data_IF_178366611973
#
_entry.id   IF_178366611973
#
_cell.length_a   1.000
_cell.length_b   1.000
_cell.length_c   1.000
_cell.angle_alpha   90.00
_cell.angle_beta   90.00
_cell.angle_gamma   90.00
#
_symmetry.space_group_name_H-M   'P 1'
#
loop_
_entity.id
_entity.type
_entity.pdbx_description
1 polymer ?
#
# COMPACT_ATOMS: atom_id res chain seq x y z
N UNK A 1 -56.39 -33.06 76.67
CA UNK A 1 -57.00 -32.45 75.60
C UNK A 1 -55.85 -31.93 74.58
N UNK A 2 -55.72 -32.58 73.38
CA UNK A 2 -54.79 -33.06 72.37
C UNK A 2 -54.30 -31.59 71.84
N UNK A 3 -53.27 -31.15 71.36
CA UNK A 3 -52.50 -29.40 71.10
C UNK A 3 -51.50 -30.13 69.83
N UNK A 4 -52.01 -30.94 69.19
CA UNK A 4 -51.71 -31.50 67.74
C UNK A 4 -52.09 -31.37 66.74
N UNK A 5 -52.81 -30.33 66.34
CA UNK A 5 -53.67 -30.05 64.78
C UNK A 5 -53.47 -28.57 63.93
N UNK A 6 -52.11 -27.94 64.96
CA UNK A 6 -52.26 -26.73 63.96
C UNK A 6 -50.53 -26.95 63.94
N UNK A 7 -49.70 -27.26 63.59
CA UNK A 7 -48.54 -27.78 62.92
C UNK A 7 -48.45 -28.61 61.72
N UNK A 8 -49.27 -28.86 61.27
CA UNK A 8 -49.42 -30.31 60.08
C UNK A 8 -49.63 -28.56 58.86
N UNK A 9 -50.33 -27.77 58.84
CA UNK A 9 -50.64 -27.19 57.80
C UNK A 9 -49.27 -26.58 57.33
N UNK A 10 -48.89 -25.75 58.24
CA UNK A 10 -47.60 -24.76 58.14
C UNK A 10 -46.33 -25.31 57.39
N UNK A 11 -46.87 -27.02 57.83
CA UNK A 11 -45.43 -27.41 56.72
C UNK A 11 -45.78 -27.78 55.61
N UNK A 12 -47.19 -28.08 55.62
CA UNK A 12 -47.88 -28.67 54.15
C UNK A 12 -47.69 -27.30 52.73
N UNK A 13 -47.91 -26.35 53.94
CA UNK A 13 -47.84 -25.01 52.68
C UNK A 13 -46.56 -24.64 52.37
N UNK A 14 -45.60 -25.00 53.62
CA UNK A 14 -44.09 -24.50 53.18
C UNK A 14 -43.40 -25.79 51.78
N UNK A 15 -44.00 -26.83 51.50
CA UNK A 15 -43.91 -27.89 50.65
C UNK A 15 -44.66 -27.27 49.06
N UNK A 16 -45.50 -26.81 49.45
CA UNK A 16 -46.11 -25.87 48.52
C UNK A 16 -45.44 -24.91 47.98
N UNK A 17 -44.65 -24.22 48.95
CA UNK A 17 -43.75 -23.11 48.44
C UNK A 17 -42.25 -23.38 47.98
N UNK A 18 -42.26 -24.83 47.63
CA UNK A 18 -41.00 -25.80 47.25
C UNK A 18 -41.35 -24.84 45.37
N UNK A 19 -40.89 -23.95 45.61
CA UNK A 19 -40.00 -22.89 44.42
C UNK A 19 -40.35 -24.49 43.06
N UNK A 20 -41.42 -24.39 42.37
CA UNK A 20 -40.87 -24.58 40.97
C UNK A 20 -39.87 -24.34 40.70
N UNK A 21 -38.57 -25.13 40.23
CA UNK A 21 -37.72 -24.68 39.27
C UNK A 21 -38.08 -23.32 38.25
N UNK A 22 -37.90 -22.40 38.41
CA UNK A 22 -38.65 -21.19 37.11
C UNK A 22 -38.57 -21.49 36.06
N UNK A 23 -40.09 -21.83 35.50
CA UNK A 23 -39.78 -21.95 33.90
C UNK A 23 -39.10 -21.87 33.47
N UNK A 24 -38.32 -22.88 32.56
CA UNK A 24 -37.35 -22.66 31.72
C UNK A 24 -37.23 -21.04 30.95
N UNK A 25 -37.24 -20.66 31.44
CA UNK A 25 -37.20 -18.46 31.89
C UNK A 25 -36.53 -18.07 29.73
N UNK A 26 -38.01 -17.79 29.43
CA UNK A 26 -37.41 -17.46 28.08
C UNK A 26 -35.84 -16.21 28.58
N UNK A 27 -34.99 -16.53 28.36
CA UNK A 27 -34.01 -15.59 28.50
C UNK A 27 -33.72 -15.13 27.38
N UNK A 28 -34.52 -13.59 27.74
CA UNK A 28 -34.87 -13.03 26.12
C UNK A 28 -33.30 -12.08 26.09
N UNK A 29 -32.65 -12.35 24.96
CA UNK A 29 -31.42 -12.18 23.81
C UNK A 29 -31.91 -10.78 24.03
N UNK A 30 -31.39 -9.70 24.54
CA UNK A 30 -31.71 -8.30 25.17
C UNK A 30 -30.52 -7.89 23.68
N UNK A 31 -29.64 -8.57 22.98
CA UNK A 31 -28.36 -7.81 22.30
C UNK A 31 -28.54 -8.29 20.95
N UNK A 32 -29.72 -8.99 20.50
CA UNK A 32 -29.95 -9.57 19.13
C UNK A 32 -30.22 -8.23 18.39
N UNK A 33 -31.48 -7.54 18.59
CA UNK A 33 -31.85 -6.22 17.70
C UNK A 33 -30.40 -5.52 17.77
N UNK A 34 -29.51 -4.94 18.86
CA UNK A 34 -27.97 -3.92 18.47
C UNK A 34 -27.07 -4.76 17.65
N UNK A 35 -27.04 -6.31 17.76
CA UNK A 35 -25.89 -7.07 16.95
C UNK A 35 -26.84 -7.22 15.51
N UNK A 36 -27.62 -7.08 15.37
CA UNK A 36 -28.26 -6.98 13.78
C UNK A 36 -28.18 -5.68 13.46
N UNK A 37 -28.17 -4.58 14.16
CA UNK A 37 -28.15 -3.11 13.52
C UNK A 37 -26.58 -2.88 13.00
N UNK A 38 -26.25 -3.55 14.22
CA UNK A 38 -24.11 -3.27 13.99
C UNK A 38 -23.94 -4.45 12.87
N UNK A 39 -24.07 -5.13 12.51
CA UNK A 39 -23.86 -6.23 11.05
C UNK A 39 -24.59 -5.29 10.18
N UNK A 40 -25.64 -4.32 9.68
CA UNK A 40 -25.96 -3.62 8.88
C UNK A 40 -24.74 -2.62 8.40
N UNK A 41 -24.32 -1.86 9.49
CA UNK A 41 -23.79 -0.69 9.41
C UNK A 41 -22.23 -0.80 8.61
N UNK A 42 -21.73 -2.91 8.96
CA UNK A 42 -20.03 -2.69 8.96
C UNK A 42 -20.57 -3.28 7.11
N UNK A 43 -21.40 -4.14 6.59
CA UNK A 43 -21.56 -4.89 5.68
C UNK A 43 -22.58 -4.07 4.43
N UNK A 44 -23.01 -2.83 4.68
CA UNK A 44 -23.72 -1.99 3.80
C UNK A 44 -23.17 -1.58 2.38
N UNK A 45 -21.35 -1.32 2.97
CA UNK A 45 -20.60 -1.55 2.04
C UNK A 45 -19.71 -2.00 1.09
N UNK A 46 -20.14 -3.06 1.12
CA UNK A 46 -19.65 -4.57 0.65
C UNK A 46 -19.86 -4.75 -1.19
N UNK A 47 -19.27 -4.90 -1.61
CA UNK A 47 -18.65 -4.60 -3.16
C UNK A 47 -20.01 -5.29 -3.94
N UNK A 48 -20.67 -6.14 -3.44
CA UNK A 48 -21.52 -6.95 -4.31
C UNK A 48 -23.26 -6.27 -3.78
N UNK A 49 -22.85 -5.43 -2.68
CA UNK A 49 -24.56 -4.98 -2.17
C UNK A 49 -24.94 -5.78 -1.20
N UNK A 50 -25.70 -5.67 -0.27
CA UNK A 50 -26.14 -5.67 0.75
C UNK A 50 -27.77 -6.23 0.49
N UNK A 51 -28.18 -7.61 0.52
CA UNK A 51 -29.47 -7.92 -0.19
C UNK A 51 -30.21 -7.95 0.96
N UNK A 52 -31.61 -8.04 1.35
CA UNK A 52 -32.63 -8.30 2.02
C UNK A 52 -32.41 -9.67 2.54
N UNK A 53 -32.57 -10.55 1.80
CA UNK A 53 -32.06 -11.70 1.95
C UNK A 53 -31.00 -12.63 2.58
N UNK A 54 -29.67 -11.73 2.49
CA UNK A 54 -28.06 -12.07 3.07
C UNK A 54 -28.52 -11.44 4.59
N UNK A 55 -29.07 -9.91 4.25
CA UNK A 55 -28.98 -9.21 5.28
C UNK A 55 -29.97 -10.48 6.68
N UNK A 56 -30.77 -10.75 6.24
CA UNK A 56 -31.89 -11.49 7.34
C UNK A 56 -30.86 -12.76 7.75
N UNK A 57 -30.16 -13.57 6.80
CA UNK A 57 -29.76 -14.69 7.25
C UNK A 57 -28.26 -14.39 7.80
N UNK A 58 -27.44 -13.75 7.45
CA UNK A 58 -26.17 -13.64 7.54
C UNK A 58 -26.51 -13.16 9.20
N UNK A 59 -27.31 -11.75 9.50
CA UNK A 59 -27.54 -11.51 11.00
C UNK A 59 -27.73 -12.49 12.02
N UNK A 60 -28.55 -12.94 11.42
CA UNK A 60 -29.27 -14.34 12.29
C UNK A 60 -28.80 -15.12 12.85
N UNK A 61 -28.06 -15.25 11.98
CA UNK A 61 -26.80 -15.84 12.52
C UNK A 61 -25.81 -15.71 13.99
N UNK A 62 -25.67 -14.16 13.01
CA UNK A 62 -23.92 -13.39 14.07
C UNK A 62 -24.90 -13.00 15.23
N UNK A 63 -26.55 -13.24 15.93
CA UNK A 63 -27.07 -12.39 16.45
C UNK A 63 -27.72 -13.47 17.49
N UNK A 64 -27.03 -14.78 17.13
CA UNK A 64 -27.69 -15.80 17.64
C UNK A 64 -29.06 -15.88 18.02
N UNK A 65 -30.01 -15.41 16.01
CA UNK A 65 -31.22 -15.45 16.61
C UNK A 65 -32.32 -16.03 15.59
N UNK A 66 -33.60 -16.29 15.26
CA UNK A 66 -34.49 -16.72 14.39
C UNK A 66 -33.97 -15.55 12.94
N UNK A 67 -34.37 -16.26 11.52
CA UNK A 67 -34.11 -15.14 10.42
C UNK A 67 -35.45 -14.28 10.52
N UNK A 68 -36.95 -14.62 11.23
CA UNK A 68 -37.57 -14.16 11.45
C UNK A 68 -37.34 -12.70 12.48
N UNK A 69 -37.11 -13.38 13.46
CA UNK A 69 -36.24 -12.18 14.77
C UNK A 69 -35.91 -10.80 13.76
N UNK A 70 -34.46 -11.70 13.03
CA UNK A 70 -33.12 -10.12 12.44
C UNK A 70 -34.16 -9.88 11.01
N UNK A 71 -35.40 -10.19 10.52
CA UNK A 71 -35.97 -9.38 9.63
C UNK A 71 -36.55 -8.46 10.34
N UNK A 72 -37.24 -8.72 11.54
CA UNK A 72 -38.33 -7.83 12.29
C UNK A 72 -37.33 -6.68 12.57
N UNK A 73 -35.86 -7.08 13.13
CA UNK A 73 -34.94 -5.99 13.39
C UNK A 73 -34.38 -5.68 12.33
N UNK A 74 -33.98 -6.00 11.19
CA UNK A 74 -34.13 -5.45 10.18
C UNK A 74 -34.96 -4.08 9.54
N UNK A 75 -36.35 -4.58 9.41
CA UNK A 75 -37.22 -3.70 9.38
C UNK A 75 -37.81 -2.24 10.15
N UNK A 76 -37.10 -2.58 11.32
CA UNK A 76 -36.73 -1.86 12.28
C UNK A 76 -36.29 -0.69 11.69
N UNK A 77 -34.96 -1.17 11.64
CA UNK A 77 -33.91 -0.08 11.40
C UNK A 77 -34.22 0.11 9.95
N UNK A 78 -34.93 -0.15 9.06
CA UNK A 78 -35.15 0.48 7.50
C UNK A 78 -36.86 1.12 8.10
N UNK A 79 -37.38 1.12 8.60
CA UNK A 79 -38.51 2.37 9.45
C UNK A 79 -38.17 3.81 8.81
N UNK A 80 -39.25 4.36 8.24
CA UNK A 80 -39.24 5.92 8.04
C UNK A 80 -38.41 6.90 8.93
N UNK A 81 -38.13 6.42 10.29
CA UNK A 81 -37.35 6.84 11.15
C UNK A 81 -35.60 6.72 11.06
N UNK A 82 -35.56 5.15 10.63
CA UNK A 82 -34.19 4.67 10.56
C UNK A 82 -33.28 5.02 9.96
N UNK A 83 -32.12 4.49 10.16
CA UNK A 83 -30.51 5.63 9.12
C UNK A 83 -30.84 4.55 7.39
N UNK A 84 -31.67 3.59 7.37
CA UNK A 84 -31.53 2.39 6.59
C UNK A 84 -32.83 2.71 5.22
N UNK A 85 -32.84 2.08 4.23
CA UNK A 85 -33.96 2.12 3.57
C UNK A 85 -33.77 1.05 2.51
N UNK A 86 -34.67 0.02 1.93
CA UNK A 86 -34.66 -0.47 1.26
C UNK A 86 -35.19 -0.48 -0.34
N UNK A 87 -34.43 -0.71 -1.38
CA UNK A 87 -34.49 -0.44 -2.54
C UNK A 87 -34.38 -1.31 -3.42
N UNK A 88 -35.50 -1.54 -4.60
CA UNK A 88 -35.11 -2.84 -5.48
C UNK A 88 -34.13 -2.43 -6.76
N UNK A 89 -33.38 -3.52 -7.11
CA UNK A 89 -32.13 -3.47 -8.18
C UNK A 89 -32.40 -4.68 -8.88
N UNK A 90 -32.45 -4.69 -10.22
CA UNK A 90 -32.30 -6.31 -10.68
C UNK A 90 -33.47 -7.27 -10.38
N UNK A 91 -34.43 -6.71 -10.12
CA UNK A 91 -35.79 -7.85 -9.34
C UNK A 91 -35.01 -8.38 -7.73
N UNK A 92 -33.91 -7.84 -6.93
CA UNK A 92 -33.59 -8.36 -5.60
C UNK A 92 -33.95 -6.98 -4.65
N UNK A 93 -34.22 -7.06 -3.52
CA UNK A 93 -34.29 -5.84 -2.64
C UNK A 93 -32.67 -5.67 -1.98
N UNK A 94 -32.51 -4.50 -2.18
CA UNK A 94 -31.15 -4.02 -1.36
C UNK A 94 -31.03 -3.13 0.00
N UNK A 95 -30.31 -3.36 0.77
CA UNK A 95 -30.13 -2.34 1.77
C UNK A 95 -29.21 -1.20 1.24
N UNK A 96 -30.01 0.08 1.71
CA UNK A 96 -29.29 0.96 1.58
C UNK A 96 -28.83 2.19 2.94
N UNK A 97 -28.02 3.13 2.65
CA UNK A 97 -28.46 3.93 4.01
C UNK A 97 -28.86 5.36 3.33
N UNK A 98 -30.00 6.12 4.27
CA UNK A 98 -30.67 6.87 3.82
C UNK A 98 -29.56 8.65 3.88
N UNK A 99 -29.74 9.15 2.85
CA UNK A 99 -29.71 10.71 3.15
C UNK A 99 -29.15 11.19 4.76
N UNK A 100 -28.12 11.33 5.15
CA UNK A 100 -27.82 12.15 6.21
C UNK A 100 -27.49 11.19 7.32
N UNK A 101 -27.42 9.70 7.17
CA UNK A 101 -26.77 9.13 7.76
C UNK A 101 -25.71 8.24 7.23
N UNK A 102 -24.72 9.54 7.29
CA UNK A 102 -23.44 8.83 6.68
C UNK A 102 -22.42 7.26 7.45
N UNK A 103 -21.86 6.85 7.44
CA UNK A 103 -20.99 5.96 8.80
C UNK A 103 -19.49 6.70 8.61
N UNK A 104 -19.95 7.86 9.74
CA UNK A 104 -19.15 9.33 8.94
C UNK A 104 -17.58 9.06 10.13
N UNK A 105 -17.44 8.38 10.32
CA UNK A 105 -15.91 7.90 11.01
C UNK A 105 -15.12 7.08 9.74
N UNK A 106 -15.52 5.75 9.72
CA UNK A 106 -14.22 5.02 8.72
C UNK A 106 -14.40 5.07 7.54
N UNK A 107 -15.42 5.34 6.82
CA UNK A 107 -15.55 5.42 5.33
C UNK A 107 -14.93 7.26 4.76
N UNK A 108 -14.74 7.91 6.03
CA UNK A 108 -14.06 9.05 5.89
C UNK A 108 -12.43 9.31 5.92
N UNK A 109 -12.30 8.43 7.06
CA UNK A 109 -11.14 7.81 7.40
C UNK A 109 -10.38 7.09 5.92
N UNK A 110 -11.07 6.13 5.44
CA UNK A 110 -11.16 5.26 3.75
C UNK A 110 -10.73 6.25 2.76
N UNK A 111 -11.41 6.93 2.60
CA UNK A 111 -11.33 7.88 1.54
C UNK A 111 -10.10 9.01 1.46
N UNK A 112 -9.99 9.81 3.33
CA UNK A 112 -8.67 10.22 2.94
C UNK A 112 -7.33 9.32 2.83
N UNK A 113 -7.22 8.05 3.34
CA UNK A 113 -6.48 7.28 3.04
C UNK A 113 -6.30 6.97 1.57
N UNK A 114 -7.35 6.68 0.99
CA UNK A 114 -7.21 6.81 -0.88
C UNK A 114 -6.49 7.94 -0.86
N UNK A 115 -7.14 9.40 -0.80
CA UNK A 115 -6.49 10.28 -0.96
C UNK A 115 -5.43 10.52 -0.98
N UNK A 116 -4.80 10.55 0.29
CA UNK A 116 -3.02 10.61 0.89
C UNK A 116 -2.02 9.24 -0.21
N UNK A 117 -2.87 8.15 -0.14
CA UNK A 117 -1.98 7.02 -0.64
C UNK A 117 -1.78 7.73 -2.56
N UNK A 118 -2.78 8.43 -3.08
CA UNK A 118 -2.78 8.87 -4.40
C UNK A 118 -1.91 10.10 -4.50
N UNK A 119 -2.12 10.87 -3.57
CA UNK A 119 -0.90 12.41 -3.75
C UNK A 119 0.32 11.23 -3.49
N UNK A 120 0.65 10.72 -2.83
CA UNK A 120 1.92 10.16 -2.57
C UNK A 120 2.59 9.53 -3.88
N UNK A 121 1.75 8.85 -4.38
CA UNK A 121 1.86 7.80 -5.97
C UNK A 121 2.12 8.84 -6.79
N UNK A 122 1.61 10.00 -6.82
CA UNK A 122 1.42 10.62 -8.01
C UNK A 122 2.74 11.82 -7.69
N UNK A 123 3.30 11.87 -5.83
CA UNK A 123 4.07 12.84 -6.07
C UNK A 123 5.69 11.62 -6.34
N UNK A 124 5.36 10.80 -6.06
CA UNK A 124 6.55 9.74 -6.44
C UNK A 124 7.10 9.57 -8.21
N UNK A 125 5.45 9.21 -8.93
CA UNK A 125 5.87 9.21 -10.08
C UNK A 125 6.11 10.77 -10.93
N UNK A 126 5.84 11.98 -10.69
CA UNK A 126 6.64 13.13 -10.72
C UNK A 126 7.96 13.26 -10.36
N UNK A 127 8.73 12.57 -9.26
CA UNK A 127 9.84 12.67 -9.00
C UNK A 127 10.75 11.33 -9.81
N UNK A 128 10.35 10.70 -10.06
CA UNK A 128 10.50 9.37 -11.13
C UNK A 128 10.68 10.45 -12.06
N UNK A 129 10.03 10.50 -12.99
CA UNK A 129 10.16 11.73 -14.03
C UNK A 129 10.95 12.18 -14.48
N UNK A 130 11.16 13.43 -13.38
CA UNK A 130 12.25 14.21 -13.05
C UNK A 130 13.42 13.82 -12.75
N UNK A 131 13.62 12.26 -12.14
CA UNK A 131 15.30 12.35 -12.25
C UNK A 131 15.34 11.30 -13.54
N UNK A 132 14.44 10.92 -14.19
CA UNK A 132 14.54 9.87 -15.87
C UNK A 132 14.67 11.30 -16.86
N UNK A 133 14.57 12.67 -16.97
CA UNK A 133 14.58 13.25 -17.60
C UNK A 133 16.08 14.03 -17.10
N UNK A 134 16.38 13.77 -16.05
CA UNK A 134 17.89 14.52 -15.50
C UNK A 134 19.09 13.27 -16.21
N UNK A 135 18.88 12.05 -16.20
CA UNK A 135 19.50 10.97 -16.14
C UNK A 135 19.50 11.51 -17.82
N UNK A 136 18.95 11.40 -18.63
CA UNK A 136 18.57 11.61 -20.32
C UNK A 136 19.57 12.69 -20.42
N UNK A 137 19.53 14.17 -19.87
CA UNK A 137 20.34 15.31 -19.94
C UNK A 137 21.76 15.24 -19.79
N UNK A 138 21.72 14.00 -18.43
CA UNK A 138 23.43 13.85 -18.18
C UNK A 138 23.85 12.55 -19.26
N UNK A 139 23.17 11.81 -19.74
CA UNK A 139 23.75 10.58 -20.94
C UNK A 139 24.20 11.50 -22.17
N UNK A 140 23.50 12.83 -22.80
CA UNK A 140 23.62 13.31 -23.85
C UNK A 140 25.20 14.27 -23.40
N UNK A 141 25.27 15.04 -22.36
CA UNK A 141 26.58 15.27 -21.80
C UNK A 141 27.68 14.47 -21.80
N UNK A 142 27.16 13.10 -21.33
CA UNK A 142 28.50 12.45 -21.34
C UNK A 142 28.78 11.88 -23.03
N UNK A 143 27.95 11.84 -23.92
CA UNK A 143 28.02 11.65 -25.18
C UNK A 143 28.69 13.13 -25.83
N UNK A 144 28.76 14.36 -25.80
CA UNK A 144 29.01 15.29 -25.88
C UNK A 144 30.68 15.33 -25.90
N UNK A 145 30.57 14.64 -24.42
CA UNK A 145 32.11 14.77 -23.69
C UNK A 145 33.18 13.38 -24.39
N UNK A 146 32.25 12.62 -24.95
CA UNK A 146 33.23 11.44 -25.51
C UNK A 146 33.59 11.49 -26.66
N UNK A 147 32.89 11.99 -27.54
CA UNK A 147 32.87 12.91 -28.97
C UNK A 147 34.13 13.87 -28.80
N UNK A 148 33.89 14.94 -27.39
CA UNK A 148 34.97 16.07 -27.93
C UNK A 148 36.52 15.15 -27.16
N UNK A 149 37.01 14.51 -26.70
CA UNK A 149 37.85 13.80 -25.81
C UNK A 149 37.82 12.51 -27.49
N UNK A 150 37.61 11.97 -28.28
CA UNK A 150 37.73 11.51 -29.10
C UNK A 150 38.10 12.44 -30.20
N UNK A 151 38.26 13.25 -30.85
CA UNK A 151 38.58 14.36 -31.49
C UNK A 151 39.61 15.06 -30.63
N UNK A 152 40.11 15.28 -29.56
CA UNK A 152 41.39 15.27 -28.91
C UNK A 152 42.39 13.95 -29.30
N UNK A 153 41.77 13.38 -28.98
CA UNK A 153 42.99 11.83 -29.17
C UNK A 153 43.20 11.82 -30.68
N UNK A 154 42.36 11.91 -31.17
CA UNK A 154 42.64 11.88 -33.26
C UNK A 154 43.86 12.72 -33.62
N UNK A 155 43.42 14.23 -32.85
CA UNK A 155 44.39 15.37 -33.18
C UNK A 155 45.94 15.03 -32.38
N UNK A 156 45.89 14.83 -31.42
CA UNK A 156 46.99 14.70 -30.17
C UNK A 156 47.63 13.31 -31.33
N UNK A 157 47.13 12.43 -31.62
CA UNK A 157 48.25 10.87 -32.36
C UNK A 157 48.39 11.34 -34.12
N UNK A 158 48.06 12.25 -34.13
CA UNK A 158 48.38 13.24 -35.80
C UNK A 158 49.56 13.92 -35.38
N UNK A 159 49.51 15.20 -34.11
CA UNK A 159 50.91 15.66 -33.71
C UNK A 159 51.97 15.01 -33.54
N UNK A 160 51.35 13.56 -32.91
CA UNK A 160 52.72 12.81 -32.09
C UNK A 160 53.23 12.02 -33.14
N UNK A 161 52.88 11.62 -34.51
CA UNK A 161 52.88 11.20 -35.67
C UNK A 161 53.99 12.07 -36.34
N UNK A 162 53.32 13.34 -36.22
CA UNK A 162 54.48 14.34 -36.83
C UNK A 162 55.67 14.84 -36.23
N UNK A 163 55.65 14.81 -34.63
CA UNK A 163 56.80 14.93 -33.93
C UNK A 163 57.97 13.78 -34.38
N UNK A 164 57.18 12.41 -34.29
CA UNK A 164 57.90 11.53 -34.49
C UNK A 164 58.79 11.55 -36.29
N UNK A 165 57.74 12.04 -37.18
CA UNK A 165 58.21 12.30 -38.16
C UNK A 165 59.76 13.04 -38.80
N UNK A 166 59.46 14.15 -37.84
CA UNK A 166 60.42 15.48 -37.63
C UNK A 166 61.72 14.81 -37.07
N UNK A 167 61.23 14.39 -35.92
CA UNK A 167 62.68 13.38 -34.72
C UNK A 167 63.40 12.80 -36.18
N UNK A 168 62.32 11.77 -36.95
CA UNK A 168 63.25 11.05 -37.83
C UNK A 168 64.11 11.90 -38.83
N UNK A 169 63.25 12.90 -39.46
CA UNK A 169 64.50 13.53 -40.16
C UNK A 169 65.66 14.70 -40.02
N UNK A 170 65.18 14.58 -38.59
CA UNK A 170 66.54 15.54 -37.94
C UNK A 170 67.71 14.65 -37.72
N UNK A 171 67.67 13.76 -37.59
CA UNK A 171 68.43 12.58 -37.41
C UNK A 171 68.98 12.33 -38.97
N UNK A 172 68.33 11.88 -39.53
CA UNK A 172 68.78 11.41 -40.96
C UNK A 172 69.38 11.84 -41.93
N UNK A 173 68.69 13.27 -42.16
CA UNK A 173 68.87 14.39 -43.29
C UNK A 173 70.12 15.58 -42.49
N UNK A 174 69.95 15.57 -41.40
CA UNK A 174 70.98 17.10 -40.97
C UNK A 174 71.36 16.36 -39.43
N UNK A 175 71.77 15.11 -39.19
CA UNK A 175 72.95 14.49 -38.48
C UNK A 175 72.84 14.74 -36.96
N UNK A 176 71.54 15.21 -36.61
CA UNK A 176 71.44 16.07 -35.26
C UNK A 176 71.72 14.29 -34.21
N UNK A 177 72.38 14.58 -33.17
CA UNK A 177 72.15 13.83 -31.76
C UNK A 177 70.77 13.61 -31.55
N UNK A 178 70.74 13.11 -30.41
CA UNK A 178 69.49 12.26 -29.56
C UNK A 178 69.22 13.48 -28.48
N UNK A 179 70.44 14.09 -27.82
CA UNK A 179 70.25 14.76 -26.54
C UNK A 179 69.97 16.90 -27.40
N UNK A 180 70.52 17.08 -28.51
CA UNK A 180 70.22 17.97 -29.22
C UNK A 180 68.91 18.37 -29.31
N UNK A 181 68.25 17.09 -29.96
CA UNK A 181 66.74 17.64 -30.38
C UNK A 181 65.98 17.14 -29.00
N UNK A 182 66.53 16.24 -27.79
CA UNK A 182 65.70 16.61 -26.41
C UNK A 182 65.89 17.43 -25.67
N UNK A 183 66.58 18.22 -26.10
CA UNK A 183 66.98 19.54 -25.43
C UNK A 183 65.65 20.95 -26.19
N UNK A 184 65.81 20.76 -27.52
CA UNK A 184 64.51 21.60 -28.19
C UNK A 184 62.91 21.22 -27.97
N UNK A 185 62.84 20.18 -27.46
CA UNK A 185 61.29 19.12 -26.84
C UNK A 185 61.22 19.70 -25.43
N UNK A 186 62.03 20.18 -24.69
CA UNK A 186 61.71 20.91 -23.26
C UNK A 186 62.22 19.55 -22.16
N UNK A 187 62.90 18.47 -22.74
CA UNK A 187 63.18 17.04 -21.89
C UNK A 187 61.74 16.52 -21.97
N UNK A 188 60.95 16.80 -22.58
CA UNK A 188 59.36 15.82 -22.45
C UNK A 188 60.09 14.19 -23.12
N UNK A 189 59.88 13.55 -21.70
CA UNK A 189 60.16 11.90 -21.54
C UNK A 189 58.87 11.18 -21.87
N UNK A 190 59.01 10.43 -22.15
CA UNK A 190 57.41 9.64 -23.78
C UNK A 190 57.11 8.91 -22.08
N UNK A 191 56.32 8.97 -22.27
CA UNK A 191 54.43 8.56 -21.19
C UNK A 191 53.93 7.70 -22.16
N UNK A 192 54.13 6.52 -22.20
CA UNK A 192 53.28 5.31 -22.37
C UNK A 192 52.42 5.58 -21.91
N UNK A 193 50.89 5.49 -22.33
CA UNK A 193 49.74 5.50 -21.41
C UNK A 193 49.25 3.83 -22.63
N UNK A 194 49.15 3.13 -21.85
CA UNK A 194 49.01 1.97 -21.47
C UNK A 194 47.80 1.30 -21.09
N UNK A 195 47.00 1.43 -22.06
CA UNK A 195 45.76 0.94 -22.52
C UNK A 195 45.46 -0.26 -22.23
N UNK A 196 45.28 -0.88 -20.76
CA UNK A 196 45.01 -1.91 -20.78
C UNK A 196 43.52 -2.20 -19.52
N UNK A 197 42.52 -2.13 -20.48
CA UNK A 197 41.43 -2.68 -19.82
C UNK A 197 41.57 -3.47 -19.09
N UNK A 198 41.13 -3.51 -17.90
CA UNK A 198 40.97 -4.31 -16.59
C UNK A 198 39.45 -3.83 -16.03
N UNK A 199 38.52 -3.79 -16.52
CA UNK A 199 37.62 -4.00 -15.47
C UNK A 199 37.86 -5.23 -14.27
N UNK A 200 37.79 -4.56 -13.23
CA UNK A 200 37.78 -5.23 -12.10
C UNK A 200 36.64 -4.53 -11.02
N UNK A 201 35.25 -4.92 -10.86
CA UNK A 201 34.49 -4.64 -9.58
C UNK A 201 35.02 -4.90 -8.56
N UNK A 202 35.44 -4.63 -7.55
CA UNK A 202 35.75 -5.08 -6.45
C UNK A 202 34.53 -3.99 -5.76
N UNK A 203 33.48 -5.16 -5.39
CA UNK A 203 32.30 -4.65 -3.54
C UNK A 203 33.43 -4.87 -2.82
N UNK A 204 33.01 -3.72 -1.68
CA UNK A 204 33.92 -3.68 -0.58
C UNK A 204 33.23 -4.76 0.88
N UNK A 205 33.32 -6.30 0.67
CA UNK A 205 33.24 -6.52 2.06
C UNK A 205 34.06 -5.86 3.05
N UNK A 206 32.13 -5.62 3.70
CA UNK A 206 32.50 -5.11 5.31
C UNK A 206 32.60 -6.14 6.40
N UNK A 207 33.23 -5.90 7.49
CA UNK A 207 33.71 -6.43 8.64
C UNK A 207 32.39 -5.83 9.09
#
# INVERSE_FOLDING_TARGET
>A
MNTNAEATDSEQYRDRIRIKKAPLEIEINRDSEPTVRRYLWENIGRSEGLTVEDAVNESAEKADCSPVTSRRHIMKACSLAGPFKIEEFQNKDYILLRDGYSPSLQSRLGQLDSQIMKERIAKAEEEKRQKEQELLAKAEQLKETEEQQQKLTKSFNKKCLEVELLQKLLKTKYGLTEEQIQKELGGMTKVLVNNEDKTTSQRPHGI
#
